data_IF_039142284114
#
_entry.id   IF_039142284114
#
_cell.length_a   1.000
_cell.length_b   1.000
_cell.length_c   1.000
_cell.angle_alpha   90.00
_cell.angle_beta   90.00
_cell.angle_gamma   90.00
#
_symmetry.space_group_name_H-M   'P 1'
#
loop_
_entity.id
_entity.type
_entity.pdbx_description
1 polymer ?
#
# COMPACT_ATOMS: atom_id res chain seq x y z
N UNK A 1 11.58 -50.85 -32.38
CA UNK A 1 11.99 -49.58 -31.87
C UNK A 1 13.92 -49.41 -31.50
N UNK A 2 14.68 -48.82 -32.05
CA UNK A 2 15.82 -48.84 -32.25
C UNK A 2 16.84 -47.53 -31.18
N UNK A 3 17.76 -47.69 -30.97
CA UNK A 3 18.22 -46.89 -29.83
C UNK A 3 17.93 -45.67 -30.26
N UNK A 4 18.24 -45.49 -31.31
CA UNK A 4 18.14 -43.39 -31.84
C UNK A 4 16.20 -43.49 -31.21
N UNK A 5 15.40 -44.15 -31.86
CA UNK A 5 14.09 -44.02 -31.79
C UNK A 5 14.13 -43.24 -30.25
N UNK A 6 14.62 -44.48 -29.25
CA UNK A 6 14.66 -44.16 -27.74
C UNK A 6 15.17 -42.60 -27.39
N UNK A 7 16.46 -42.18 -28.01
CA UNK A 7 17.12 -41.10 -27.73
C UNK A 7 16.16 -39.84 -27.63
N UNK A 8 15.33 -39.94 -29.13
CA UNK A 8 14.71 -39.21 -30.04
C UNK A 8 13.26 -38.92 -28.58
N UNK A 9 12.92 -39.70 -28.26
CA UNK A 9 11.40 -39.76 -27.46
C UNK A 9 12.10 -39.15 -25.96
N UNK A 10 13.41 -39.18 -25.64
CA UNK A 10 13.87 -38.51 -24.41
C UNK A 10 14.24 -37.76 -25.01
N UNK A 11 14.56 -37.03 -25.98
CA UNK A 11 15.25 -35.60 -26.12
C UNK A 11 13.61 -34.54 -26.07
N UNK A 12 12.58 -35.38 -26.81
CA UNK A 12 11.17 -34.44 -26.88
C UNK A 12 10.41 -34.23 -25.70
N UNK A 13 10.45 -35.42 -25.20
CA UNK A 13 10.20 -35.22 -23.45
C UNK A 13 10.77 -33.99 -22.56
N UNK A 14 12.58 -34.01 -22.79
CA UNK A 14 13.06 -33.26 -22.15
C UNK A 14 12.75 -31.92 -22.84
N UNK A 15 12.41 -31.62 -24.17
CA UNK A 15 12.17 -30.34 -24.80
C UNK A 15 10.93 -29.49 -23.88
N UNK A 16 10.00 -30.55 -23.93
CA UNK A 16 8.75 -30.39 -23.36
C UNK A 16 8.83 -29.62 -21.74
N UNK A 17 9.47 -31.03 -21.22
CA UNK A 17 9.92 -30.12 -19.97
C UNK A 17 10.72 -28.93 -19.63
N UNK A 18 11.47 -28.31 -20.69
CA UNK A 18 11.96 -27.01 -20.62
C UNK A 18 11.10 -26.38 -21.28
N UNK A 19 10.32 -26.18 -22.18
CA UNK A 19 9.04 -25.34 -22.21
C UNK A 19 8.03 -25.43 -21.15
N UNK A 20 7.89 -26.23 -20.44
CA UNK A 20 6.80 -25.69 -18.87
C UNK A 20 7.61 -24.98 -18.60
N UNK A 21 8.76 -24.63 -17.91
CA UNK A 21 9.66 -24.89 -17.18
C UNK A 21 9.77 -23.09 -17.35
N UNK A 22 10.15 -22.96 -18.89
CA UNK A 22 9.89 -21.71 -19.33
C UNK A 22 9.02 -20.85 -19.26
N UNK A 23 7.99 -21.10 -19.69
CA UNK A 23 6.50 -20.38 -19.81
C UNK A 23 6.01 -20.33 -18.19
N UNK A 24 6.37 -20.96 -16.88
CA UNK A 24 6.28 -20.80 -15.78
C UNK A 24 6.88 -19.88 -14.79
N UNK A 25 8.53 -19.83 -15.19
CA UNK A 25 9.44 -18.86 -15.24
C UNK A 25 8.88 -17.53 -16.20
N UNK A 26 9.11 -17.43 -17.08
CA UNK A 26 8.39 -16.67 -17.76
C UNK A 26 7.26 -15.36 -17.12
N UNK A 27 6.03 -15.93 -16.43
CA UNK A 27 4.88 -15.98 -15.55
C UNK A 27 5.37 -14.77 -14.85
N UNK A 28 5.79 -15.56 -13.61
CA UNK A 28 6.76 -15.50 -12.48
C UNK A 28 7.35 -13.91 -12.61
N UNK A 29 8.45 -14.48 -13.58
CA UNK A 29 8.98 -12.63 -13.98
C UNK A 29 8.15 -11.52 -14.25
N UNK A 30 7.22 -11.81 -15.22
CA UNK A 30 6.09 -10.91 -15.47
C UNK A 30 5.82 -10.64 -14.39
N UNK A 31 4.94 -11.17 -13.46
CA UNK A 31 4.33 -11.20 -11.72
C UNK A 31 5.26 -10.37 -11.12
N UNK A 32 6.64 -10.72 -10.64
CA UNK A 32 7.77 -9.91 -10.30
C UNK A 32 8.03 -8.19 -10.94
N UNK A 33 7.67 -8.69 -12.13
CA UNK A 33 7.78 -6.83 -12.59
C UNK A 33 6.87 -6.12 -12.29
N UNK A 34 5.56 -6.77 -13.22
CA UNK A 34 4.55 -5.86 -12.36
C UNK A 34 4.70 -5.60 -10.89
N UNK A 35 5.07 -6.17 -10.17
CA UNK A 35 4.95 -5.81 -8.68
C UNK A 35 6.19 -5.12 -8.01
N UNK A 36 6.71 -5.13 -8.63
CA UNK A 36 8.31 -4.03 -8.77
C UNK A 36 8.23 -2.26 -9.15
N UNK A 37 7.22 -2.45 -10.39
CA UNK A 37 6.55 -1.23 -10.86
C UNK A 37 5.36 -1.00 -9.86
N UNK A 38 5.05 -1.64 -9.44
CA UNK A 38 3.56 -1.35 -8.34
C UNK A 38 4.38 -0.48 -7.11
N UNK A 39 5.72 -1.00 -6.56
CA UNK A 39 6.27 -0.92 -5.49
C UNK A 39 6.75 0.83 -5.76
N UNK A 40 7.54 0.55 -6.86
CA UNK A 40 8.07 1.92 -7.32
C UNK A 40 7.09 3.41 -7.37
N UNK A 41 5.96 2.41 -8.12
CA UNK A 41 4.65 3.51 -8.17
C UNK A 41 4.36 4.75 -6.96
N UNK A 42 4.45 3.73 -5.84
CA UNK A 42 4.07 4.16 -4.62
C UNK A 42 5.19 4.68 -3.81
N UNK A 43 6.45 4.57 -4.10
CA UNK A 43 7.65 4.72 -2.95
C UNK A 43 7.94 6.15 -2.75
N UNK A 44 7.66 7.05 -3.50
CA UNK A 44 7.80 8.62 -3.48
C UNK A 44 6.89 9.26 -2.21
N UNK A 45 5.66 8.26 -2.90
CA UNK A 45 4.37 8.75 -1.73
C UNK A 45 4.64 8.27 -0.36
N UNK A 46 5.61 7.45 0.28
CA UNK A 46 5.74 6.55 1.22
C UNK A 46 6.94 7.27 2.00
N UNK A 47 7.97 7.69 1.19
CA UNK A 47 8.66 8.82 1.29
C UNK A 47 8.54 9.82 1.94
N UNK A 48 7.60 10.61 1.17
CA UNK A 48 7.06 12.23 1.72
C UNK A 48 6.31 12.01 3.24
N UNK A 49 5.54 10.62 3.45
CA UNK A 49 4.73 10.47 4.64
C UNK A 49 5.67 9.74 5.89
N UNK A 50 7.48 9.22 5.52
CA UNK A 50 7.98 8.84 6.18
C UNK A 50 8.45 10.60 6.95
N UNK A 51 9.03 11.12 6.09
CA UNK A 51 9.59 12.86 6.15
C UNK A 51 8.44 13.61 7.12
N UNK A 52 7.15 13.07 6.97
CA UNK A 52 6.05 13.81 7.68
C UNK A 52 6.14 13.48 9.58
N UNK A 53 6.46 11.68 9.49
CA UNK A 53 6.31 10.99 10.71
C UNK A 53 7.76 11.35 11.50
N UNK A 54 8.45 11.61 10.36
CA UNK A 54 10.24 11.45 11.51
C UNK A 54 10.29 13.53 11.74
N UNK A 55 9.17 14.35 11.16
CA UNK A 55 9.62 15.89 11.23
C UNK A 55 8.03 16.17 12.43
N UNK A 56 7.54 15.33 13.03
CA UNK A 56 6.55 15.60 14.00
C UNK A 56 7.08 15.58 15.25
N UNK A 57 6.76 16.58 16.63
CA UNK A 57 6.87 16.83 17.59
C UNK A 57 6.97 15.73 18.75
N UNK A 58 7.71 15.27 19.57
CA UNK A 58 7.46 14.19 20.64
C UNK A 58 6.39 13.38 20.73
N UNK A 59 5.39 14.55 21.00
CA UNK A 59 4.10 13.43 21.29
C UNK A 59 3.07 13.42 20.40
N UNK A 60 3.55 14.36 19.15
CA UNK A 60 2.91 14.22 18.31
C UNK A 60 2.72 12.87 17.14
N UNK A 61 1.50 12.66 16.38
CA UNK A 61 1.03 11.30 15.69
C UNK A 61 1.22 11.43 14.28
N UNK A 62 1.39 10.63 13.70
CA UNK A 62 1.05 10.05 11.86
C UNK A 62 -0.46 9.41 12.63
N UNK A 63 -1.33 10.42 11.88
CA UNK A 63 -2.77 9.58 12.07
C UNK A 63 -3.23 9.20 10.53
N UNK A 64 -3.50 8.09 10.03
CA UNK A 64 -3.32 7.65 8.35
C UNK A 64 -5.36 7.48 8.44
N UNK A 65 -5.61 8.16 7.50
CA UNK A 65 -6.70 7.63 7.05
C UNK A 65 -6.93 7.27 5.49
N UNK A 66 -7.84 6.21 5.75
CA UNK A 66 -8.19 5.26 4.68
C UNK A 66 -9.61 6.16 3.78
N UNK A 67 -9.35 7.00 2.81
CA UNK A 67 -10.68 7.86 2.90
C UNK A 67 -11.23 7.05 1.91
N UNK A 68 -11.27 6.61 0.95
CA UNK A 68 -12.56 5.95 0.63
C UNK A 68 -13.24 5.12 1.37
N UNK A 69 -12.80 4.04 2.43
CA UNK A 69 -13.21 3.44 3.31
C UNK A 69 -14.46 4.75 4.12
N UNK A 70 -13.56 5.91 4.38
CA UNK A 70 -14.34 6.69 5.09
C UNK A 70 -15.58 7.32 4.41
N UNK A 71 -15.28 7.69 3.26
CA UNK A 71 -16.41 8.34 2.58
C UNK A 71 -17.36 7.38 1.57
N UNK A 72 -17.23 6.06 1.62
CA UNK A 72 -18.14 4.94 0.97
C UNK A 72 -18.31 4.18 1.27
N UNK A 73 -17.36 3.16 2.39
CA UNK A 73 -17.86 2.62 3.98
C UNK A 73 -18.93 2.69 4.21
N UNK A 74 -19.52 1.43 5.13
CA UNK A 74 -20.78 1.67 5.87
C UNK A 74 -21.28 2.30 6.70
N UNK A 75 -20.31 3.26 7.29
CA UNK A 75 -20.95 3.84 8.13
C UNK A 75 -20.70 5.48 7.48
N UNK A 76 -20.46 5.93 6.22
CA UNK A 76 -20.05 6.78 5.36
C UNK A 76 -19.41 8.34 6.87
N UNK A 77 -18.69 8.45 7.07
CA UNK A 77 -17.65 9.16 8.22
C UNK A 77 -17.71 10.94 7.44
N UNK A 78 -17.75 10.45 5.93
CA UNK A 78 -17.78 11.58 5.18
C UNK A 78 -18.27 11.54 4.44
N UNK A 79 -19.15 12.76 3.50
CA UNK A 79 -20.11 12.48 2.23
C UNK A 79 -18.83 12.69 1.23
N UNK A 80 -18.05 13.15 1.11
CA UNK A 80 -17.18 13.25 -0.05
C UNK A 80 -15.91 13.48 0.25
N UNK A 81 -14.56 14.58 -0.32
CA UNK A 81 -13.20 14.21 -0.25
C UNK A 81 -12.93 15.69 0.69
N UNK A 82 -14.08 16.56 0.30
CA UNK A 82 -13.75 17.72 1.04
C UNK A 82 -14.34 18.06 2.26
N UNK A 83 -15.56 17.44 2.85
CA UNK A 83 -16.08 17.01 3.92
C UNK A 83 -15.10 16.04 4.65
N UNK A 84 -14.34 14.95 3.84
CA UNK A 84 -13.27 14.69 4.78
C UNK A 84 -11.70 15.66 5.55
N UNK A 85 -11.51 16.15 4.61
CA UNK A 85 -10.31 17.17 4.56
C UNK A 85 -10.70 17.87 5.64
N UNK A 86 -12.27 18.80 5.75
CA UNK A 86 -11.95 19.57 6.68
C UNK A 86 -12.49 18.80 7.95
N UNK A 87 -12.58 17.70 8.40
CA UNK A 87 -12.41 16.88 9.51
C UNK A 87 -11.33 17.12 9.92
N UNK A 88 -10.21 16.49 8.78
CA UNK A 88 -8.88 16.13 8.94
C UNK A 88 -8.10 17.68 9.90
N UNK A 89 -8.47 19.28 8.87
CA UNK A 89 -8.06 19.88 9.16
C UNK A 89 -8.72 20.20 10.63
N UNK A 90 -10.37 20.13 11.29
CA UNK A 90 -10.12 20.27 12.45
C UNK A 90 -9.71 19.33 13.65
N UNK A 91 -9.18 17.96 13.27
CA UNK A 91 -8.60 17.41 14.09
C UNK A 91 -6.93 17.95 14.20
N UNK A 92 -6.64 18.56 13.46
CA UNK A 92 -5.14 19.12 13.55
C UNK A 92 -5.29 20.30 14.28
N UNK A 93 -6.44 21.22 14.34
CA UNK A 93 -6.93 22.40 15.16
C UNK A 93 -6.95 21.78 16.54
N UNK A 94 -7.47 20.95 17.20
CA UNK A 94 -7.81 20.56 18.29
C UNK A 94 -6.27 20.03 18.77
N UNK A 95 -5.52 18.77 17.90
CA UNK A 95 -4.57 18.44 18.11
C UNK A 95 -3.37 19.27 17.11
N UNK A 96 -2.65 19.98 17.75
CA UNK A 96 -1.57 20.80 16.57
C UNK A 96 -0.27 20.14 16.89
N UNK A 97 -0.20 19.01 17.08
CA UNK A 97 0.89 17.83 17.61
C UNK A 97 0.84 16.92 16.49
N UNK A 98 -0.42 16.99 15.91
CA UNK A 98 -0.40 15.61 14.97
C UNK A 98 -0.47 16.00 13.33
N UNK A 99 -0.12 14.95 12.89
CA UNK A 99 -0.46 15.24 10.95
C UNK A 99 -1.33 13.93 10.78
N UNK A 100 -2.44 14.60 9.90
CA UNK A 100 -3.69 13.74 9.48
C UNK A 100 -2.63 13.07 7.63
N UNK A 101 -2.63 12.44 7.66
CA UNK A 101 -2.27 11.45 6.00
C UNK A 101 -3.64 10.73 5.08
N UNK A 102 -4.00 11.52 4.55
CA UNK A 102 -5.65 10.73 4.06
C UNK A 102 -5.15 10.04 2.60
N UNK A 103 -5.09 8.48 2.59
CA UNK A 103 -4.78 7.94 1.37
C UNK A 103 -6.30 7.29 0.71
N UNK A 104 -5.77 7.87 -0.77
CA UNK A 104 -7.12 7.35 -1.21
C UNK A 104 -6.31 6.86 -2.74
N UNK A 105 -7.54 5.89 -3.12
CA UNK A 105 -7.51 4.81 -4.43
C UNK A 105 -7.75 6.01 -5.57
N UNK A 106 -6.44 6.38 -6.55
CA UNK A 106 -6.84 6.91 -8.04
C UNK A 106 -5.94 6.43 -8.96
N UNK A 107 -6.56 6.52 -10.24
CA UNK A 107 -5.40 5.92 -11.54
C UNK A 107 -3.71 6.77 -11.75
N UNK A 108 -3.44 8.04 -11.06
CA UNK A 108 -2.69 8.26 -11.22
C UNK A 108 -1.69 8.80 -9.42
N UNK A 109 -1.03 8.39 -9.61
CA UNK A 109 -0.17 8.82 -8.13
C UNK A 109 0.10 10.42 -8.36
N UNK A 110 -0.18 11.22 -6.93
CA UNK A 110 -0.02 12.12 -6.35
C UNK A 110 -0.31 12.50 -4.80
N UNK A 111 0.44 13.88 -4.31
CA UNK A 111 0.22 14.27 -3.46
C UNK A 111 0.17 15.52 -3.20
N UNK A 112 -0.85 16.23 -2.11
CA UNK A 112 -0.67 17.52 -1.92
C UNK A 112 -0.93 17.71 -0.92
N UNK A 113 -0.06 18.71 0.15
CA UNK A 113 -0.24 19.17 1.72
C UNK A 113 -0.69 20.58 1.60
N UNK A 114 -1.35 20.62 2.92
CA UNK A 114 -1.94 21.88 3.19
C UNK A 114 -1.69 22.06 4.39
N UNK A 115 -1.02 22.79 5.48
CA UNK A 115 -0.58 23.02 6.41
C UNK A 115 0.30 21.01 6.95
N UNK A 116 -1.08 20.80 7.93
CA UNK A 116 -0.84 19.32 8.49
C UNK A 116 -1.46 18.53 8.34
N UNK A 117 -1.94 18.66 6.79
CA UNK A 117 -2.72 17.39 6.39
C UNK A 117 -2.27 17.13 5.11
N UNK A 118 -2.04 16.10 4.53
CA UNK A 118 -1.66 15.57 3.30
C UNK A 118 -2.63 14.45 2.92
N UNK A 119 -2.96 14.92 1.82
CA UNK A 119 -4.14 14.18 0.83
C UNK A 119 -2.51 13.53 -0.13
N UNK A 120 -2.91 11.83 -0.12
CA UNK A 120 -2.33 11.44 -1.92
C UNK A 120 -3.34 10.47 -2.09
N UNK A 121 -3.14 10.21 -3.54
CA UNK A 121 -3.80 9.31 -4.53
C UNK A 121 -2.54 8.41 -4.90
N UNK A 122 -3.04 6.92 -4.34
CA UNK A 122 -2.05 5.52 -4.72
C UNK A 122 -1.70 5.78 -6.49
N UNK A 123 -2.58 5.63 -7.01
CA UNK A 123 -1.97 5.46 -8.66
C UNK A 123 -2.47 4.04 -9.10
N UNK A 124 -2.41 3.60 -10.05
CA UNK A 124 -1.90 2.19 -10.91
C UNK A 124 -3.21 1.45 -11.15
N UNK A 125 -3.66 0.42 -11.34
CA UNK A 125 -4.72 -0.29 -11.36
C UNK A 125 -4.85 -1.81 -10.58
N UNK A 126 -6.30 -2.21 -10.36
CA UNK A 126 -6.03 -2.89 -9.46
C UNK A 126 -7.19 -2.60 -7.96
N UNK A 127 -7.46 -3.57 -7.21
CA UNK A 127 -8.38 -3.24 -6.17
C UNK A 127 -7.24 -2.99 -4.58
N UNK A 128 -8.09 -2.07 -3.49
CA UNK A 128 -7.59 -2.28 -2.15
C UNK A 128 -6.21 -1.87 -2.19
N UNK A 129 -5.71 -0.98 -3.03
CA UNK A 129 -4.02 -0.42 -3.27
C UNK A 129 -3.98 0.77 -2.11
N UNK A 130 -4.77 1.23 -1.47
CA UNK A 130 -4.70 2.12 -0.26
C UNK A 130 -4.40 0.99 0.58
N UNK A 131 -4.57 -0.14 0.88
CA UNK A 131 -4.94 -0.81 2.24
C UNK A 131 -2.94 -1.59 2.28
N UNK A 132 -3.05 -1.58 0.74
CA UNK A 132 -1.75 -2.65 0.91
C UNK A 132 -0.37 -1.34 0.80
N UNK A 133 -0.76 -0.34 0.18
CA UNK A 133 0.12 0.79 0.62
C UNK A 133 0.73 1.25 1.59
N UNK A 134 -1.09 1.34 2.47
CA UNK A 134 -0.96 1.50 4.14
C UNK A 134 0.14 0.44 4.66
N UNK A 135 -0.28 -0.50 4.84
CA UNK A 135 0.04 -1.58 5.28
C UNK A 135 1.90 -1.64 5.69
N UNK A 136 2.07 -1.92 3.63
CA UNK A 136 3.82 -1.45 3.51
C UNK A 136 4.65 -0.57 4.62
N UNK A 137 3.75 0.49 4.41
CA UNK A 137 3.94 2.22 5.09
C UNK A 137 4.12 2.08 6.76
N UNK A 138 3.47 1.16 7.16
CA UNK A 138 3.04 0.38 8.58
C UNK A 138 4.39 -0.62 9.05
N UNK A 139 4.49 -1.55 7.83
CA UNK A 139 5.61 -2.60 7.96
C UNK A 139 7.32 -1.65 8.24
N UNK A 140 7.44 -0.63 7.80
CA UNK A 140 8.20 0.41 7.12
C UNK A 140 8.45 1.23 8.75
N UNK A 141 7.59 1.81 9.15
CA UNK A 141 7.63 2.31 10.56
C UNK A 141 7.35 1.58 11.79
N UNK A 142 7.55 -0.03 11.59
CA UNK A 142 7.90 -0.64 12.46
C UNK A 142 9.26 -0.50 12.40
N UNK A 143 9.61 -1.14 11.34
CA UNK A 143 11.34 -1.26 11.32
C UNK A 143 11.90 -0.24 11.90
N UNK A 144 11.55 1.21 11.37
CA UNK A 144 12.47 2.11 12.13
C UNK A 144 11.97 2.44 13.46
N UNK A 145 10.99 1.46 14.31
CA UNK A 145 10.57 2.16 15.76
C UNK A 145 9.64 2.97 15.89
N UNK A 146 8.87 3.79 14.97
CA UNK A 146 8.10 4.80 15.04
C UNK A 146 6.31 4.31 15.11
N UNK A 147 6.67 2.96 14.77
CA UNK A 147 4.99 2.32 15.26
C UNK A 147 3.89 3.32 16.62
N UNK A 148 4.69 3.23 17.11
CA UNK A 148 3.56 3.69 18.13
C UNK A 148 3.25 5.10 18.03
N UNK A 149 4.06 6.01 17.22
CA UNK A 149 3.51 7.51 16.88
C UNK A 149 2.18 7.33 15.64
N UNK A 150 1.80 6.17 15.12
CA UNK A 150 1.25 5.65 14.25
C UNK A 150 -0.48 5.60 14.16
N UNK A 151 -1.35 6.19 13.97
CA UNK A 151 -2.84 5.37 14.26
C UNK A 151 -3.62 5.45 12.88
N UNK A 152 -4.20 4.36 12.70
CA UNK A 152 -4.89 4.41 11.21
C UNK A 152 -6.09 4.25 11.61
N UNK A 153 -7.09 4.73 11.01
CA UNK A 153 -8.44 5.13 10.81
C UNK A 153 -9.21 4.23 9.57
N UNK A 154 -9.86 3.76 9.42
CA UNK A 154 -10.46 2.60 8.57
C UNK A 154 -11.87 1.98 9.63
N UNK A 155 -12.84 1.84 8.66
CA UNK A 155 -13.91 0.76 9.25
C UNK A 155 -14.14 -0.47 8.17
N UNK A 156 -13.21 -0.31 7.35
CA UNK A 156 -13.04 -1.87 6.81
C UNK A 156 -12.21 -2.80 8.12
N UNK A 157 -13.11 -3.95 8.11
CA UNK A 157 -13.11 -5.05 9.53
C UNK A 157 -11.43 -5.98 8.92
N UNK A 158 -11.38 -6.13 7.87
CA UNK A 158 -10.46 -6.86 7.43
C UNK A 158 -8.64 -6.50 6.78
N UNK A 159 -9.59 -4.87 6.72
CA UNK A 159 -7.85 -3.97 7.27
C UNK A 159 -7.74 -3.79 8.39
N UNK A 160 -8.63 -3.56 9.48
CA UNK A 160 -8.60 -3.59 10.78
C UNK A 160 -7.48 -4.95 11.24
N UNK A 161 -7.77 -6.12 11.04
CA UNK A 161 -7.37 -6.93 11.36
C UNK A 161 -6.12 -6.89 10.94
N UNK A 162 -5.81 -6.71 9.96
CA UNK A 162 -4.19 -6.92 9.17
C UNK A 162 -3.03 -5.54 9.95
N UNK A 163 -3.91 -4.05 10.23
CA UNK A 163 -3.50 -3.26 10.78
C UNK A 163 -3.02 -3.66 12.34
N UNK A 164 -3.93 -4.61 13.28
CA UNK A 164 -3.52 -4.56 14.40
C UNK A 164 -2.36 -5.71 14.25
N UNK A 165 -2.65 -7.10 12.83
CA UNK A 165 -1.41 -8.03 13.05
C UNK A 165 -0.01 -7.21 13.27
N UNK A 166 0.23 -6.02 12.59
CA UNK A 166 1.51 -5.73 11.91
C UNK A 166 2.13 -4.90 13.31
N UNK A 167 0.71 -3.76 14.27
CA UNK A 167 1.28 -3.42 15.46
C UNK A 167 1.21 -4.33 16.50
N UNK A 168 0.75 -5.70 16.46
CA UNK A 168 1.23 -6.99 17.57
C UNK A 168 2.60 -7.33 17.60
N UNK A 169 2.99 -7.50 16.15
CA UNK A 169 4.34 -8.38 16.26
C UNK A 169 5.61 -7.38 16.00
#
# INVERSE_FOLDING_TARGET
MNAQDMIEAARLVRVRELQTALTKAAAENLRLKTENEMLFAHFDLAVLAANDLAALPPDGRLVIVDGWNMILGANKVAKDRAELIAQAKAHVAEHPSDFVWIVLDGPRASSSVDGRVRVSYTGGVGAHRADKFICDFLKMARFRGDIRRVEVRTDDKDFKKEVKRIFAS
#
